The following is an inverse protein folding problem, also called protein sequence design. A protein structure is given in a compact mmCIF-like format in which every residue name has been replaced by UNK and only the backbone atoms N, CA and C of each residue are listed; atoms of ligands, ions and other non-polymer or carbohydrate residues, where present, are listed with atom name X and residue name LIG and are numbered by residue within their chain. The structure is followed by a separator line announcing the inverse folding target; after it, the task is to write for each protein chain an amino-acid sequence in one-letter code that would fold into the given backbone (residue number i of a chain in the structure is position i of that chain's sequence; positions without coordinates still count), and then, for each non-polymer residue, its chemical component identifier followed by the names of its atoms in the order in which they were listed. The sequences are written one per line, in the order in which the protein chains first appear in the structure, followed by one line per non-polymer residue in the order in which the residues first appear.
data_IF_980656601272
#
_entry.id   IF_980656601272
#
_cell.length_a   1.000
_cell.length_b   1.000
_cell.length_c   1.000
_cell.angle_alpha   90.00
_cell.angle_beta   90.00
_cell.angle_gamma   90.00
#
_symmetry.space_group_name_H-M   'P 1'
#
loop_
_entity.id
_entity.type
_entity.pdbx_description
1 polymer ?
#
# COMPACT_ATOMS: atom_id res chain seq x y z
N UNK A 1 59.76 -0.45 41.03
CA UNK A 1 60.05 1.21 40.37
C UNK A 1 59.45 0.90 39.01
N UNK A 2 59.83 -0.41 38.29
CA UNK A 2 59.27 -0.99 36.98
C UNK A 2 57.71 -1.42 36.94
N UNK A 3 56.75 -1.48 38.12
CA UNK A 3 55.74 -2.03 38.16
C UNK A 3 54.96 -0.48 38.38
N UNK A 4 54.93 0.13 38.64
CA UNK A 4 54.31 1.61 38.73
C UNK A 4 54.29 2.52 37.12
N UNK A 5 55.07 2.09 36.58
CA UNK A 5 55.22 2.51 35.30
C UNK A 5 54.72 1.68 34.22
N UNK A 6 54.58 0.68 34.70
CA UNK A 6 53.38 -0.11 33.33
C UNK A 6 51.99 -0.27 34.12
N UNK A 7 51.35 0.55 35.66
CA UNK A 7 50.72 0.64 35.67
C UNK A 7 50.19 1.86 35.23
N UNK A 8 50.59 2.91 35.67
CA UNK A 8 50.70 4.41 34.64
C UNK A 8 50.27 4.51 33.14
N UNK A 9 51.26 3.59 32.37
CA UNK A 9 51.05 3.39 30.86
C UNK A 9 49.93 2.49 30.51
N UNK A 10 49.53 1.76 31.15
CA UNK A 10 47.99 0.67 31.10
C UNK A 10 47.16 2.03 31.52
N UNK A 11 46.63 2.87 32.49
CA UNK A 11 45.68 3.79 32.83
C UNK A 11 45.86 4.99 31.89
N UNK A 12 47.23 5.49 30.99
CA UNK A 12 47.48 6.28 29.69
C UNK A 12 46.67 5.53 28.61
N UNK A 13 46.42 4.05 28.20
CA UNK A 13 46.48 3.83 27.00
C UNK A 13 44.55 3.41 27.63
N UNK A 14 43.99 3.53 28.74
CA UNK A 14 42.70 2.96 28.48
C UNK A 14 41.89 4.79 28.20
N UNK A 15 42.57 5.84 28.50
CA UNK A 15 41.66 7.25 28.35
C UNK A 15 41.68 7.42 27.10
N UNK A 16 42.94 7.09 25.80
CA UNK A 16 42.82 7.37 24.56
C UNK A 16 41.75 6.63 24.03
N UNK A 17 40.64 6.04 24.35
CA UNK A 17 39.50 4.86 23.70
C UNK A 17 38.84 5.82 23.88
N UNK A 18 38.14 7.15 24.71
CA UNK A 18 37.29 7.88 24.33
C UNK A 18 37.05 9.11 23.23
N UNK A 19 36.98 8.06 22.25
CA UNK A 19 36.80 8.84 20.74
C UNK A 19 35.59 9.27 20.84
N UNK A 20 34.33 9.86 21.06
CA UNK A 20 32.99 10.47 20.84
C UNK A 20 33.22 10.54 19.01
N UNK A 21 32.49 9.33 18.38
CA UNK A 21 32.22 9.43 17.00
C UNK A 21 31.40 10.41 17.00
N UNK A 22 30.84 12.00 16.84
CA UNK A 22 30.49 12.28 16.30
C UNK A 22 30.22 12.04 15.18
N UNK A 23 28.58 11.77 15.47
CA UNK A 23 27.98 11.08 13.65
C UNK A 23 28.02 12.74 13.15
N UNK A 24 28.23 12.34 12.09
CA UNK A 24 28.69 13.64 10.86
C UNK A 24 27.42 13.37 10.17
N UNK A 25 26.48 14.38 10.59
CA UNK A 25 25.07 14.80 9.41
C UNK A 25 25.51 15.17 8.69
N UNK A 26 25.48 15.57 7.40
CA UNK A 26 25.96 16.85 6.57
C UNK A 26 24.57 17.09 6.54
N UNK A 27 24.69 18.94 5.98
CA UNK A 27 23.83 19.66 6.31
C UNK A 27 22.81 19.99 5.27
N UNK A 28 22.89 18.75 3.96
CA UNK A 28 22.40 18.29 3.19
C UNK A 28 20.84 17.22 3.39
N UNK A 29 21.16 16.73 4.83
CA UNK A 29 20.11 15.76 5.34
C UNK A 29 19.32 16.33 5.87
N UNK A 30 19.20 17.70 6.46
CA UNK A 30 18.87 18.36 7.39
C UNK A 30 17.64 19.26 6.39
N UNK A 31 18.30 19.45 4.75
CA UNK A 31 17.39 19.59 3.40
C UNK A 31 16.53 19.24 3.41
N UNK A 32 16.27 17.84 3.73
CA UNK A 32 14.69 16.93 3.02
C UNK A 32 13.90 16.91 3.94
N UNK A 33 14.23 17.13 5.60
CA UNK A 33 13.35 17.21 6.76
C UNK A 33 12.16 18.49 6.48
N UNK A 34 10.75 17.87 6.54
CA UNK A 34 9.91 18.57 6.62
C UNK A 34 9.60 20.15 5.52
N UNK A 35 9.99 18.85 4.07
CA UNK A 35 9.72 19.13 3.08
C UNK A 35 8.20 19.18 2.40
N UNK A 36 7.49 19.95 1.54
CA UNK A 36 5.80 19.48 1.59
C UNK A 36 6.20 18.50 0.47
N UNK A 37 4.81 17.58 0.67
CA UNK A 37 4.75 16.24 -0.36
C UNK A 37 3.30 16.75 -0.82
N UNK A 38 3.61 16.41 -2.12
CA UNK A 38 1.89 16.72 -2.75
C UNK A 38 2.05 16.09 -3.47
N UNK A 39 0.65 14.91 -3.48
CA UNK A 39 0.70 13.52 -4.26
C UNK A 39 -0.53 13.73 -4.85
N UNK A 40 -1.25 13.51 -5.98
CA UNK A 40 -2.76 13.03 -6.39
C UNK A 40 -2.29 12.89 -7.85
N UNK A 41 -3.31 13.13 -8.56
CA UNK A 41 -3.59 13.57 -10.41
C UNK A 41 -5.22 14.27 -10.52
N UNK A 42 -4.89 15.21 -11.73
CA UNK A 42 -6.50 15.62 -12.57
C UNK A 42 -6.97 14.17 -12.71
N UNK A 43 -8.75 14.17 -12.61
CA UNK A 43 -8.69 12.55 -13.45
C UNK A 43 -10.00 13.66 -13.93
N UNK A 44 -10.71 13.26 -15.14
CA UNK A 44 -11.42 14.06 -16.26
C UNK A 44 -12.65 13.22 -15.63
N UNK A 45 -12.84 12.02 -15.48
CA UNK A 45 -13.76 11.01 -15.46
C UNK A 45 -14.05 10.67 -13.78
N UNK A 46 -13.25 11.11 -12.61
CA UNK A 46 -13.57 10.53 -11.36
C UNK A 46 -12.94 11.89 -10.72
N UNK A 47 -13.25 11.48 -9.14
CA UNK A 47 -12.80 12.79 -8.07
C UNK A 47 -11.31 12.69 -7.87
N UNK A 48 -10.53 13.66 -8.57
CA UNK A 48 -9.27 14.08 -7.78
C UNK A 48 -9.34 13.87 -6.49
N UNK A 49 -8.03 13.29 -6.26
CA UNK A 49 -7.75 12.97 -4.78
C UNK A 49 -6.40 13.86 -4.28
N UNK A 50 -6.26 14.34 -3.61
CA UNK A 50 -4.89 15.17 -3.58
C UNK A 50 -4.52 14.70 -1.89
N UNK A 51 -3.36 13.93 -1.48
CA UNK A 51 -2.55 14.29 -0.09
C UNK A 51 -1.73 15.51 -0.29
N UNK A 52 -1.55 15.65 1.17
CA UNK A 52 -0.50 16.69 1.74
C UNK A 52 0.10 16.17 2.79
N UNK A 53 1.86 15.84 2.97
CA UNK A 53 1.97 15.57 3.62
C UNK A 53 3.31 16.29 3.99
N UNK A 54 4.24 16.10 5.00
CA UNK A 54 5.61 16.46 5.18
C UNK A 54 6.39 15.29 5.20
N UNK A 55 7.56 15.07 4.92
CA UNK A 55 8.72 14.71 4.66
C UNK A 55 9.20 14.16 5.68
N UNK A 56 9.71 12.87 6.86
CA UNK A 56 10.15 12.79 7.78
C UNK A 56 11.90 12.78 7.67
N UNK A 57 12.52 13.55 8.81
CA UNK A 57 13.94 12.67 9.25
C UNK A 57 13.61 11.52 9.11
N UNK A 58 15.19 10.96 8.77
CA UNK A 58 15.51 9.36 8.71
C UNK A 58 15.63 8.42 9.57
N UNK A 59 14.96 9.38 11.04
CA UNK A 59 15.18 9.07 12.40
C UNK A 59 13.87 8.68 13.12
N UNK A 60 12.42 9.51 12.49
CA UNK A 60 11.31 9.91 12.89
C UNK A 60 10.62 8.34 12.94
N UNK A 61 9.64 8.30 13.60
CA UNK A 61 8.53 7.03 13.82
C UNK A 61 7.59 6.73 12.08
N UNK A 62 8.09 5.82 11.56
CA UNK A 62 7.20 5.53 10.32
C UNK A 62 5.72 6.39 10.18
N UNK A 63 4.93 7.45 10.61
CA UNK A 63 3.79 8.09 10.49
C UNK A 63 3.94 9.32 9.68
N UNK A 64 2.77 9.24 8.71
CA UNK A 64 2.91 10.49 7.87
C UNK A 64 2.36 11.87 8.48
N UNK A 65 2.74 12.72 8.54
CA UNK A 65 2.66 13.79 8.72
C UNK A 65 1.60 14.37 7.44
N UNK A 66 0.52 14.60 7.60
CA UNK A 66 -0.42 14.79 6.74
C UNK A 66 -1.18 17.00 7.40
N UNK A 67 -0.70 16.97 5.59
CA UNK A 67 -0.97 18.57 6.55
C UNK A 67 -2.63 19.20 5.86
N UNK A 68 -3.04 19.67 7.37
CA UNK A 68 -5.03 20.02 7.67
C UNK A 68 -4.88 21.15 6.71
N UNK A 69 -6.18 21.69 6.91
CA UNK A 69 -6.50 23.16 6.47
C UNK A 69 -5.89 23.61 5.29
N UNK A 70 -5.15 23.21 4.38
CA UNK A 70 -5.36 23.59 2.93
C UNK A 70 -6.47 23.98 2.58
N UNK A 71 -6.21 24.83 1.43
CA UNK A 71 -7.32 24.75 0.84
C UNK A 71 -6.64 24.81 -0.83
N UNK A 72 -7.16 23.47 -1.42
CA UNK A 72 -6.66 22.96 -2.82
C UNK A 72 -8.19 22.96 -4.15
N UNK A 73 -7.49 23.91 -5.35
CA UNK A 73 -8.24 23.73 -6.10
C UNK A 73 -7.80 22.82 -7.94
N UNK A 74 -8.31 22.83 -8.28
CA UNK A 74 -7.62 22.47 -10.06
C UNK A 74 -8.36 23.57 -10.59
N UNK A 75 -7.13 24.58 -11.46
CA UNK A 75 -7.31 25.55 -12.47
C UNK A 75 -7.59 25.49 -13.65
N UNK A 76 -8.21 25.67 -15.01
CA UNK A 76 -7.90 25.53 -16.13
C UNK A 76 -7.30 26.79 -16.41
N UNK A 77 -6.77 26.85 -17.60
CA UNK A 77 -5.93 27.63 -18.55
C UNK A 77 -7.10 29.00 -18.53
N UNK A 78 -8.44 28.94 -18.68
CA UNK A 78 -8.69 30.75 -18.46
C UNK A 78 -8.92 30.88 -17.14
N UNK A 79 -8.74 29.99 -16.30
CA UNK A 79 -9.08 30.59 -14.76
C UNK A 79 -10.64 30.37 -14.28
N UNK A 80 -11.03 29.31 -14.95
CA UNK A 80 -12.02 28.41 -13.61
C UNK A 80 -11.74 27.62 -12.84
N UNK A 81 -12.37 28.12 -11.28
CA UNK A 81 -11.41 27.18 -10.14
C UNK A 81 -12.41 25.83 -10.05
N UNK A 82 -12.06 24.83 -9.66
CA UNK A 82 -12.53 23.35 -9.35
C UNK A 82 -12.03 23.61 -8.04
N UNK A 83 -12.91 23.74 -6.80
CA UNK A 83 -12.80 23.66 -5.51
C UNK A 83 -12.81 22.57 -5.24
N UNK A 84 -11.67 22.22 -3.77
CA UNK A 84 -11.83 20.93 -3.34
C UNK A 84 -12.05 20.96 -1.82
N UNK A 85 -12.47 19.92 -1.18
CA UNK A 85 -13.01 19.64 0.55
C UNK A 85 -12.21 18.96 0.74
N UNK A 86 -11.82 19.28 2.37
CA UNK A 86 -10.71 18.05 3.02
C UNK A 86 -11.42 17.14 3.80
N UNK A 87 -11.53 15.63 3.62
CA UNK A 87 -12.09 14.78 4.14
C UNK A 87 -10.90 14.25 4.80
N UNK A 88 -11.51 13.27 5.97
CA UNK A 88 -10.85 12.65 7.07
C UNK A 88 -10.73 11.15 7.38
N UNK A 89 -10.25 10.26 7.91
CA UNK A 89 -10.50 9.02 7.86
C UNK A 89 -9.27 7.99 8.69
N UNK A 90 -9.32 8.72 10.55
CA UNK A 90 -8.41 8.30 11.33
C UNK A 90 -7.54 9.34 10.97
N UNK A 91 -6.23 9.07 10.73
CA UNK A 91 -5.22 9.86 10.59
C UNK A 91 -4.87 10.26 9.02
N UNK A 92 -5.52 9.87 7.89
CA UNK A 92 -5.43 10.08 6.89
C UNK A 92 -6.09 11.15 6.22
N UNK A 93 -5.51 12.33 5.68
CA UNK A 93 -6.31 13.19 5.27
C UNK A 93 -5.51 13.80 3.77
N UNK A 94 -6.97 13.48 2.81
CA UNK A 94 -7.05 13.26 1.57
C UNK A 94 -8.55 15.18 0.97
N UNK A 95 -7.79 15.66 0.00
CA UNK A 95 -8.89 16.58 -0.45
C UNK A 95 -9.48 16.35 -1.54
N UNK A 96 -10.34 16.27 -1.53
CA UNK A 96 -11.50 15.61 -2.42
C UNK A 96 -12.14 16.93 -3.75
N UNK A 97 -11.38 16.71 -5.33
CA UNK A 97 -11.96 17.96 -6.32
C UNK A 97 -12.68 17.31 -6.95
N UNK A 98 -14.10 17.52 -7.36
CA UNK A 98 -15.14 17.09 -8.14
C UNK A 98 -14.62 18.03 -9.62
N UNK A 99 -13.72 16.83 -10.21
CA UNK A 99 -12.83 16.92 -11.79
C UNK A 99 -13.66 16.09 -12.69
N UNK A 100 -15.12 16.08 -12.38
CA UNK A 100 -16.11 15.15 -13.30
C UNK A 100 -16.59 15.97 -14.60
N UNK A 101 -15.84 15.96 -15.77
CA UNK A 101 -16.17 16.35 -16.85
C UNK A 101 -15.99 17.35 -17.39
N UNK A 102 -14.47 17.85 -16.38
CA UNK A 102 -13.72 18.87 -17.10
C UNK A 102 -13.59 19.11 -18.24
N UNK A 103 -13.30 19.89 -19.58
CA UNK A 103 -13.30 19.65 -20.54
C UNK A 103 -11.76 18.99 -21.07
N UNK A 104 -11.36 18.31 -21.83
CA UNK A 104 -10.24 17.92 -22.51
C UNK A 104 -9.20 18.68 -22.93
N UNK A 105 -10.08 19.56 -23.66
CA UNK A 105 -9.11 20.16 -24.69
C UNK A 105 -8.71 21.19 -24.21
N UNK A 106 -8.98 21.60 -22.67
CA UNK A 106 -8.56 22.26 -21.94
C UNK A 106 -6.59 22.07 -21.18
N UNK A 107 -6.08 22.85 -20.77
CA UNK A 107 -4.94 22.86 -19.44
C UNK A 107 -5.18 22.74 -18.45
N UNK A 108 -5.13 21.95 -17.44
CA UNK A 108 -5.09 22.34 -15.67
C UNK A 108 -4.28 22.29 -14.71
N UNK A 109 -3.83 22.98 -14.36
CA UNK A 109 -3.03 22.54 -12.88
C UNK A 109 -3.37 22.35 -11.51
N UNK A 110 -3.30 22.17 -10.72
CA UNK A 110 -3.46 21.69 -9.25
C UNK A 110 -2.75 23.19 -8.61
N UNK A 111 -3.29 23.94 -8.02
CA UNK A 111 -3.24 24.97 -6.80
C UNK A 111 -3.87 24.76 -5.00
N UNK A 112 -2.75 24.79 -4.48
CA UNK A 112 -2.88 24.60 -2.53
C UNK A 112 -2.54 26.07 -1.78
N UNK A 113 -2.94 26.22 -1.18
CA UNK A 113 -2.72 27.38 -0.04
C UNK A 113 -2.62 26.73 1.06
N UNK A 114 -1.52 26.82 2.04
CA UNK A 114 -0.97 26.29 3.04
C UNK A 114 -0.55 27.19 4.01
N UNK A 115 -1.30 27.82 4.63
CA UNK A 115 -1.31 29.38 5.10
C UNK A 115 -0.88 30.67 4.27
N UNK A 116 0.45 31.29 4.71
CA UNK A 116 0.55 31.77 3.59
C UNK A 116 0.92 31.84 1.98
N UNK A 117 1.63 30.80 2.14
CA UNK A 117 2.48 29.99 0.94
C UNK A 117 1.47 28.86 -0.04
N UNK A 118 2.08 29.33 -1.47
CA UNK A 118 0.80 29.41 -2.66
C UNK A 118 1.68 28.51 -3.30
N UNK A 119 1.06 27.20 -3.71
CA UNK A 119 2.36 25.67 -4.36
C UNK A 119 1.26 25.99 -6.00
N UNK A 120 1.59 25.90 -6.81
CA UNK A 120 1.01 25.45 -8.12
C UNK A 120 1.93 24.33 -8.68
N UNK A 121 1.24 23.48 -9.52
CA UNK A 121 1.58 22.27 -10.16
C UNK A 121 2.17 23.03 -11.81
N UNK A 122 2.54 22.73 -12.88
CA UNK A 122 2.79 23.25 -14.43
C UNK A 122 0.84 22.62 -14.80
N UNK A 123 0.92 23.66 -15.61
CA UNK A 123 0.05 23.57 -16.74
C UNK A 123 0.20 22.51 -17.34
N UNK A 124 -1.09 22.03 -17.66
CA UNK A 124 -0.48 20.45 -18.18
C UNK A 124 -2.21 19.94 -19.24
N UNK A 125 -1.89 19.32 -20.13
CA UNK A 125 -2.98 19.05 -20.67
C UNK A 125 -3.28 17.24 -20.24
N UNK A 126 -4.85 16.95 -20.51
CA UNK A 126 -5.86 15.63 -20.21
C UNK A 126 -5.12 14.71 -21.10
N UNK A 127 -4.19 13.92 -20.89
CA UNK A 127 -4.40 12.79 -21.42
C UNK A 127 -5.23 11.31 -21.57
N UNK A 128 -5.63 11.11 -22.61
CA UNK A 128 -6.66 10.02 -22.37
C UNK A 128 -5.80 8.64 -22.25
N UNK A 129 -6.25 7.74 -21.52
CA UNK A 129 -5.86 6.51 -21.12
C UNK A 129 -6.58 5.64 -22.06
N UNK A 130 -5.66 4.46 -23.11
CA UNK A 130 -6.21 3.65 -23.87
C UNK A 130 -6.96 2.36 -23.05
N UNK A 131 -8.11 1.53 -23.36
CA UNK A 131 -8.70 0.37 -22.80
C UNK A 131 -7.57 -0.43 -22.45
N UNK A 132 -8.00 -1.15 -21.36
CA UNK A 132 -7.21 -2.35 -21.06
C UNK A 132 -7.89 -3.49 -21.19
N UNK A 133 -7.24 -3.89 -22.22
CA UNK A 133 -7.58 -5.21 -23.32
C UNK A 133 -7.68 -6.31 -22.13
N UNK A 134 -6.23 -7.09 -21.48
CA UNK A 134 -6.53 -7.73 -19.98
C UNK A 134 -5.82 -7.56 -19.09
N UNK A 135 -6.45 -8.18 -17.91
CA UNK A 135 -5.66 -8.30 -16.88
C UNK A 135 -5.85 -9.61 -16.65
N UNK A 136 -4.09 -10.17 -16.21
CA UNK A 136 -3.95 -11.76 -16.68
C UNK A 136 -2.91 -12.49 -15.30
N UNK A 137 -2.35 -13.38 -15.23
CA UNK A 137 -1.52 -14.24 -14.12
C UNK A 137 -1.05 -15.27 -14.77
N UNK A 138 0.50 -15.69 -14.09
CA UNK A 138 1.47 -16.64 -14.47
C UNK A 138 1.25 -17.36 -13.22
N UNK A 139 1.35 -18.40 -13.33
CA UNK A 139 1.84 -19.24 -12.36
C UNK A 139 3.30 -19.51 -12.38
N UNK A 140 4.32 -19.53 -11.43
CA UNK A 140 5.34 -20.20 -11.04
C UNK A 140 5.42 -20.93 -10.24
N UNK A 141 5.06 -22.81 -10.24
CA UNK A 141 4.99 -23.80 -10.19
C UNK A 141 6.20 -24.27 -9.09
N UNK A 142 7.43 -23.63 -9.55
CA UNK A 142 8.30 -23.95 -8.97
C UNK A 142 8.90 -22.76 -7.45
N UNK A 143 8.61 -21.45 -8.10
CA UNK A 143 8.44 -20.76 -6.89
C UNK A 143 7.33 -20.86 -5.77
N UNK A 144 6.34 -21.76 -6.82
CA UNK A 144 4.96 -21.59 -6.12
C UNK A 144 4.35 -20.30 -5.14
N UNK A 145 4.40 -18.97 -6.44
CA UNK A 145 3.69 -17.84 -6.55
C UNK A 145 3.51 -17.28 -7.91
N UNK A 146 2.06 -16.31 -7.79
CA UNK A 146 1.66 -16.23 -8.55
C UNK A 146 1.83 -14.62 -9.04
N UNK A 147 1.97 -14.27 -10.40
CA UNK A 147 2.64 -13.23 -11.04
C UNK A 147 1.00 -11.99 -11.77
N UNK A 148 0.82 -11.34 -11.65
CA UNK A 148 -0.49 -10.53 -12.32
C UNK A 148 0.29 -9.32 -13.41
N UNK A 149 -0.74 -9.76 -13.84
CA UNK A 149 0.19 -8.75 -14.91
C UNK A 149 -1.26 -7.72 -15.86
N UNK A 150 -0.86 -6.77 -17.26
CA UNK A 150 -1.69 -6.02 -17.99
C UNK A 150 -1.06 -6.19 -19.24
N UNK A 151 -2.31 -6.32 -19.80
CA UNK A 151 -2.03 -5.96 -21.52
C UNK A 151 -2.61 -4.84 -21.82
N UNK A 152 -2.47 -3.82 -22.82
CA UNK A 152 -2.96 -2.81 -23.25
C UNK A 152 -2.45 -2.16 -24.53
N UNK A 153 -2.99 -1.66 -25.23
CA UNK A 153 -2.82 -0.88 -26.65
C UNK A 153 -3.40 0.05 -27.02
N UNK A 154 -2.59 1.59 -27.39
CA UNK A 154 -3.50 2.31 -28.27
C UNK A 154 -3.27 2.20 -29.62
N UNK A 155 -4.26 1.96 -30.56
CA UNK A 155 -4.23 1.86 -32.40
C UNK A 155 -4.36 3.33 -32.38
N UNK A 156 -4.11 4.42 -31.70
CA UNK A 156 -4.12 5.87 -32.65
C UNK A 156 -2.73 6.21 -32.33
N UNK A 157 -2.09 5.33 -30.99
CA UNK A 157 -0.68 6.04 -31.21
C UNK A 157 -0.17 7.39 -30.33
N UNK A 158 -1.06 7.47 -29.75
CA UNK A 158 -1.15 8.87 -29.13
C UNK A 158 -0.67 9.07 -27.97
N UNK A 159 -1.00 7.33 -27.10
CA UNK A 159 0.06 7.28 -25.99
C UNK A 159 1.48 6.83 -26.52
N UNK A 160 2.39 7.17 -24.95
CA UNK A 160 3.76 6.10 -25.01
C UNK A 160 4.03 5.90 -23.91
N UNK A 161 3.25 6.77 -22.80
CA UNK A 161 4.20 6.45 -21.58
C UNK A 161 2.78 6.13 -20.80
N UNK A 162 2.88 4.81 -19.60
CA UNK A 162 1.77 4.34 -19.01
C UNK A 162 2.12 4.53 -17.55
N UNK A 163 0.81 4.73 -16.27
CA UNK A 163 1.13 4.57 -15.36
C UNK A 163 -0.15 3.52 -14.64
N UNK A 164 0.20 2.75 -13.76
CA UNK A 164 -0.71 2.01 -13.07
C UNK A 164 -0.80 1.96 -11.87
N UNK A 165 -2.22 1.92 -11.25
CA UNK A 165 -2.41 1.58 -9.82
C UNK A 165 -3.50 0.88 -9.62
N UNK A 166 -3.72 -0.01 -8.85
CA UNK A 166 -5.03 -0.63 -8.30
C UNK A 166 -5.20 -0.59 -6.92
N UNK A 167 -6.36 -0.99 -6.66
CA UNK A 167 -7.09 -1.18 -5.34
C UNK A 167 -7.28 -2.96 -5.30
N UNK A 168 -6.77 -3.06 -4.38
CA UNK A 168 -7.04 -4.94 -3.84
C UNK A 168 -8.41 -5.08 -2.77
N UNK A 169 -9.43 -6.20 -3.23
CA UNK A 169 -10.04 -6.76 -2.48
C UNK A 169 -9.98 -8.09 -2.32
N UNK A 170 -9.48 -8.83 -1.11
CA UNK A 170 -9.47 -10.35 -1.40
C UNK A 170 -10.33 -11.16 -0.05
N UNK A 171 -10.61 -12.22 -0.09
CA UNK A 171 -11.75 -12.90 0.47
C UNK A 171 -10.43 -14.34 0.76
N UNK A 172 -10.53 -14.45 2.48
CA UNK A 172 -9.91 -15.64 2.87
C UNK A 172 -10.50 -16.45 4.12
N UNK A 173 -10.51 -17.62 3.96
CA UNK A 173 -10.72 -18.34 5.59
C UNK A 173 -9.69 -18.32 6.58
N UNK A 174 -10.54 -18.76 7.66
CA UNK A 174 -9.30 -19.58 8.34
C UNK A 174 -9.42 -21.06 8.09
N UNK A 175 -8.28 -21.51 8.95
CA UNK A 175 -8.15 -23.02 8.62
C UNK A 175 -9.33 -24.08 9.25
N UNK A 176 -10.29 -23.50 10.38
CA UNK A 176 -11.27 -24.55 11.10
C UNK A 176 -12.31 -23.11 11.10
N UNK A 177 -13.40 -24.05 10.37
CA UNK A 177 -14.66 -23.28 10.64
C UNK A 177 -15.52 -23.71 12.02
N UNK A 178 -15.37 -23.00 13.06
CA UNK A 178 -16.08 -23.47 14.14
C UNK A 178 -17.59 -22.81 14.04
N UNK A 179 -18.20 -23.76 14.59
CA UNK A 179 -19.55 -22.87 14.96
C UNK A 179 -19.92 -23.09 16.52
N UNK A 180 -18.87 -23.48 17.56
CA UNK A 180 -18.74 -22.78 18.97
C UNK A 180 -17.68 -21.66 18.98
N UNK A 181 -18.05 -21.32 20.19
CA UNK A 181 -16.98 -20.33 21.33
C UNK A 181 -16.71 -20.74 22.30
N UNK A 182 -15.45 -20.51 22.89
CA UNK A 182 -15.68 -20.39 24.33
C UNK A 182 -15.68 -19.26 25.24
N UNK A 183 -16.48 -19.15 26.20
CA UNK A 183 -17.24 -18.17 26.88
C UNK A 183 -15.98 -18.68 28.10
N UNK A 184 -14.80 -17.41 28.71
CA UNK A 184 -14.15 -17.64 29.56
C UNK A 184 -14.36 -16.81 30.91
N UNK A 185 -15.77 -16.43 30.48
CA UNK A 185 -16.11 -15.75 31.99
C UNK A 185 -17.26 -17.40 32.51
N UNK A 186 -17.57 -18.06 32.01
CA UNK A 186 -18.51 -18.93 32.34
C UNK A 186 -17.49 -20.60 32.57
N UNK A 187 -16.52 -20.60 31.76
CA UNK A 187 -15.71 -21.56 31.05
C UNK A 187 -16.54 -22.27 30.43
N UNK A 188 -17.62 -22.22 29.68
CA UNK A 188 -18.51 -23.07 28.98
C UNK A 188 -18.12 -22.96 27.18
N UNK A 189 -18.37 -23.96 26.86
CA UNK A 189 -18.62 -23.55 24.98
C UNK A 189 -20.13 -23.80 24.95
N UNK A 190 -19.78 -22.69 24.02
CA UNK A 190 -21.06 -21.84 23.31
C UNK A 190 -21.19 -22.07 21.86
N UNK A 191 -22.68 -22.40 21.33
CA UNK A 191 -23.23 -22.44 19.93
C UNK A 191 -22.56 -21.14 19.28
N UNK A 192 -22.52 -20.68 17.71
CA UNK A 192 -22.17 -19.54 17.42
C UNK A 192 -23.51 -19.36 16.77
N UNK A 193 -24.20 -18.00 15.67
CA UNK A 193 -25.05 -18.44 15.00
C UNK A 193 -24.00 -18.53 13.62
N UNK A 194 -24.48 -18.67 12.64
CA UNK A 194 -23.96 -18.92 11.14
C UNK A 194 -23.30 -17.16 10.44
N UNK A 195 -24.98 -16.91 10.82
CA UNK A 195 -24.66 -14.85 10.86
C UNK A 195 -23.37 -14.66 11.66
N UNK A 196 -22.83 -14.96 12.71
CA UNK A 196 -21.87 -14.95 13.18
C UNK A 196 -19.98 -15.52 13.18
N UNK A 197 -20.37 -16.40 12.14
CA UNK A 197 -19.56 -17.23 11.56
C UNK A 197 -17.94 -16.28 11.74
N UNK A 198 -17.26 -16.95 12.41
CA UNK A 198 -15.41 -16.13 12.34
C UNK A 198 -14.57 -16.73 11.09
N UNK A 199 -15.27 -17.77 10.15
CA UNK A 199 -14.60 -18.53 8.91
C UNK A 199 -14.29 -17.74 8.12
N UNK A 200 -15.08 -17.14 7.21
CA UNK A 200 -14.81 -15.86 5.84
C UNK A 200 -14.55 -14.45 6.06
N UNK A 201 -13.57 -13.94 5.72
CA UNK A 201 -13.30 -12.18 5.84
C UNK A 201 -12.50 -11.87 4.97
N UNK A 202 -12.39 -10.63 5.12
CA UNK A 202 -11.76 -9.89 3.68
C UNK A 202 -10.86 -8.81 4.26
N UNK A 203 -9.99 -8.69 3.39
CA UNK A 203 -8.95 -8.01 3.01
C UNK A 203 -8.91 -6.83 2.13
N UNK A 204 -8.47 -5.63 2.42
CA UNK A 204 -7.86 -4.84 1.25
C UNK A 204 -6.81 -3.83 1.18
N UNK A 205 -6.52 -3.07 0.15
CA UNK A 205 -4.94 -2.97 0.10
C UNK A 205 -5.23 -1.88 -1.31
N UNK A 206 -4.37 -1.33 -1.24
CA UNK A 206 -3.60 -0.55 -2.34
C UNK A 206 -2.34 -0.44 -2.67
N UNK A 207 -1.96 -0.39 -4.00
CA UNK A 207 -0.65 -0.80 -4.78
C UNK A 207 0.29 0.34 -4.30
N UNK A 208 1.16 0.13 -3.66
CA UNK A 208 2.06 1.10 -3.12
C UNK A 208 3.47 1.43 -4.64
N UNK A 209 3.54 -0.14 -4.92
CA UNK A 209 4.95 0.05 -6.45
C UNK A 209 4.10 0.90 -7.52
N UNK A 210 5.35 1.42 -7.86
CA UNK A 210 5.71 2.57 -9.00
C UNK A 210 5.58 1.67 -10.60
N UNK A 211 4.32 1.37 -11.10
CA UNK A 211 4.11 0.43 -11.96
C UNK A 211 3.72 1.56 -12.95
N UNK A 212 5.16 1.42 -14.35
CA UNK A 212 5.37 2.36 -15.52
C UNK A 212 5.93 1.48 -16.32
N UNK A 213 5.31 2.20 -17.56
CA UNK A 213 5.67 1.81 -18.60
C UNK A 213 6.10 2.88 -19.84
N UNK A 214 6.76 2.01 -20.57
CA UNK A 214 6.63 3.16 -22.22
C UNK A 214 6.92 2.67 -22.96
N UNK A 215 6.11 2.95 -24.96
CA UNK A 215 6.03 2.36 -25.78
C UNK A 215 7.37 3.04 -26.62
N UNK A 216 7.64 4.21 -26.24
CA UNK A 216 8.67 4.77 -27.19
C UNK A 216 9.24 4.55 -28.00
N UNK A 217 9.98 3.32 -27.69
CA UNK A 217 11.00 2.51 -28.35
C UNK A 217 10.32 1.57 -28.96
N UNK A 218 9.04 1.25 -28.82
CA UNK A 218 8.30 0.40 -29.92
C UNK A 218 7.39 0.32 -31.16
N UNK A 219 7.71 -0.29 -32.17
CA UNK A 219 6.67 -0.04 -33.39
C UNK A 219 5.23 0.61 -33.51
N UNK A 220 4.86 -0.48 -32.15
CA UNK A 220 3.27 -0.25 -31.78
C UNK A 220 3.21 0.09 -30.67
N UNK A 221 2.37 0.88 -30.24
CA UNK A 221 1.85 1.16 -29.31
C UNK A 221 1.22 -0.15 -28.33
N UNK A 222 2.02 -1.11 -27.96
CA UNK A 222 1.64 -2.39 -27.04
C UNK A 222 2.57 -2.50 -26.12
N UNK A 223 2.34 -2.24 -24.70
CA UNK A 223 2.07 -2.83 -23.68
C UNK A 223 1.91 -4.44 -23.32
N UNK A 224 2.41 -5.11 -23.91
CA UNK A 224 2.17 -6.60 -23.06
C UNK A 224 2.79 -7.41 -22.16
N UNK A 225 2.12 -7.81 -21.18
CA UNK A 225 2.05 -8.68 -19.68
C UNK A 225 2.83 -7.81 -18.53
N UNK A 226 3.06 -6.71 -18.48
CA UNK A 226 3.61 -6.02 -17.82
C UNK A 226 3.25 -5.86 -16.34
N UNK A 227 3.46 -6.94 -15.35
CA UNK A 227 3.59 -6.84 -14.18
C UNK A 227 3.47 -6.10 -13.48
N UNK A 228 2.16 -6.46 -12.67
CA UNK A 228 1.77 -5.43 -11.27
C UNK A 228 1.81 -6.33 -10.29
N UNK A 229 1.96 -7.07 -9.60
CA UNK A 229 2.15 -7.74 -8.65
C UNK A 229 3.00 -8.94 -8.19
N UNK A 230 3.34 -9.74 -7.75
CA UNK A 230 3.48 -10.92 -7.26
C UNK A 230 3.13 -11.18 -5.68
N UNK A 231 2.62 -12.55 -5.81
CA UNK A 231 1.96 -13.13 -4.54
C UNK A 231 2.57 -14.90 -4.20
N UNK A 232 3.01 -14.54 -3.33
CA UNK A 232 3.30 -15.80 -2.81
C UNK A 232 2.96 -17.23 -2.32
N UNK A 233 2.94 -18.38 -2.06
CA UNK A 233 2.11 -19.70 -1.27
C UNK A 233 1.61 -18.85 0.16
N UNK A 234 2.38 -18.80 0.78
CA UNK A 234 1.55 -18.21 2.06
C UNK A 234 0.61 -16.38 2.33
N UNK A 235 0.55 -16.08 1.13
CA UNK A 235 -0.02 -15.16 0.68
C UNK A 235 -1.47 -15.22 1.23
N UNK A 236 -1.98 -14.23 1.90
CA UNK A 236 -3.43 -14.64 1.91
C UNK A 236 -4.12 -14.05 1.06
N UNK A 237 -3.83 -13.11 0.16
CA UNK A 237 -4.35 -12.58 -0.93
C UNK A 237 -4.97 -14.05 -1.63
N UNK A 238 -4.07 -14.71 -1.66
CA UNK A 238 -4.72 -15.78 -2.76
C UNK A 238 -5.05 -16.91 -1.88
N UNK A 239 -5.79 -16.86 -0.88
CA UNK A 239 -6.00 -18.00 -0.25
C UNK A 239 -7.59 -18.29 -0.65
N UNK A 240 -8.34 -17.57 -0.91
CA UNK A 240 -9.76 -17.84 -1.57
C UNK A 240 -10.34 -17.22 -2.99
N UNK A 241 -10.87 -15.99 -2.89
CA UNK A 241 -11.14 -15.25 -4.02
C UNK A 241 -10.10 -13.72 -4.02
N UNK A 242 -9.43 -13.50 -4.94
CA UNK A 242 -8.90 -12.22 -5.29
C UNK A 242 -9.57 -11.44 -5.81
N UNK A 243 -9.64 -10.03 -5.71
CA UNK A 243 -9.88 -9.07 -6.72
C UNK A 243 -9.03 -7.89 -6.81
N UNK A 244 -8.77 -7.49 -8.47
CA UNK A 244 -7.77 -6.21 -8.17
C UNK A 244 -8.59 -5.38 -9.45
N UNK A 245 -9.16 -4.08 -8.77
CA UNK A 245 -9.53 -2.62 -9.75
C UNK A 245 -8.36 -1.90 -10.01
N UNK A 246 -7.55 -2.60 -11.57
CA UNK A 246 -6.84 -1.66 -12.24
C UNK A 246 -6.90 -0.05 -12.77
N UNK A 247 -6.66 0.87 -12.12
CA UNK A 247 -6.57 2.32 -12.98
C UNK A 247 -5.39 2.46 -14.24
N UNK A 248 -5.48 2.85 -15.24
CA UNK A 248 -4.63 3.38 -15.96
C UNK A 248 -4.72 4.83 -16.47
N UNK A 249 -3.90 5.09 -16.62
CA UNK A 249 -3.35 6.22 -16.72
C UNK A 249 -2.19 6.52 -18.43
N UNK A 250 -2.49 7.46 -19.02
CA UNK A 250 -1.19 7.72 -19.51
C UNK A 250 -1.04 9.14 -19.09
N UNK A 251 0.31 9.33 -18.99
CA UNK A 251 1.14 10.42 -18.06
C UNK A 251 1.95 10.77 -18.96
N UNK A 252 2.74 12.05 -19.22
CA UNK A 252 3.41 13.08 -19.81
C UNK A 252 5.26 12.23 -20.23
N UNK A 253 5.99 12.27 -21.09
CA UNK A 253 7.39 12.18 -20.63
C UNK A 253 7.50 12.80 -19.40
N UNK A 254 7.47 13.73 -19.06
CA UNK A 254 8.34 14.67 -17.74
C UNK A 254 7.55 13.92 -16.68
N UNK A 255 6.43 13.23 -16.77
CA UNK A 255 5.76 11.92 -15.58
C UNK A 255 6.45 10.98 -15.65
N UNK A 256 6.78 10.83 -16.53
CA UNK A 256 7.36 9.13 -16.53
C UNK A 256 8.81 9.19 -16.30
N UNK A 257 9.88 10.19 -16.51
CA UNK A 257 10.90 10.46 -16.04
C UNK A 257 11.04 10.72 -14.70
N UNK A 258 10.40 11.82 -14.41
CA UNK A 258 10.21 11.77 -12.84
C UNK A 258 9.58 10.28 -11.66
N UNK A 259 8.94 9.93 -12.38
CA UNK A 259 8.39 8.44 -11.68
C UNK A 259 9.78 7.46 -11.71
N UNK A 260 10.42 7.88 -12.95
CA UNK A 260 11.30 6.18 -13.41
C UNK A 260 12.08 6.84 -12.39
N UNK A 261 12.60 8.09 -12.24
CA UNK A 261 13.85 8.47 -11.19
C UNK A 261 13.36 7.78 -9.62
N UNK A 262 11.91 8.11 -9.61
CA UNK A 262 11.57 7.91 -7.88
C UNK A 262 11.81 6.31 -7.40
N UNK A 263 10.98 5.58 -8.86
CA UNK A 263 11.27 4.23 -8.84
C UNK A 263 12.84 3.97 -8.67
N UNK A 264 13.55 4.38 -9.27
CA UNK A 264 14.95 3.84 -9.33
C UNK A 264 15.88 4.11 -7.35
N UNK A 265 15.26 5.24 -7.20
CA UNK A 265 16.04 5.29 -5.92
C UNK A 265 15.20 4.91 -4.94
N UNK A 266 13.67 4.67 -5.49
CA UNK A 266 13.86 3.43 -4.05
C UNK A 266 14.17 1.93 -4.25
N UNK A 267 14.00 1.64 -5.19
CA UNK A 267 14.46 0.11 -5.54
C UNK A 267 16.29 -0.11 -5.03
N UNK A 268 16.82 0.94 -5.55
CA UNK A 268 18.26 1.03 -4.56
C UNK A 268 18.30 1.05 -3.40
N UNK A 269 18.16 0.56 -2.73
CA UNK A 269 18.71 0.78 -1.37
C UNK A 269 20.25 0.88 -1.19
N UNK A 270 20.43 2.44 -0.89
CA UNK A 270 21.68 2.43 -0.18
C UNK A 270 22.90 2.72 -0.74
N UNK A 271 22.81 2.99 -2.07
CA UNK A 271 24.34 3.97 -2.79
C UNK A 271 24.58 5.05 -2.33
N UNK A 272 25.52 5.55 -1.92
CA UNK A 272 26.26 7.01 -1.47
C UNK A 272 26.06 7.37 -2.51
N UNK A 273 25.95 6.96 -3.61
CA UNK A 273 25.84 7.49 -5.21
C UNK A 273 24.26 8.08 -5.81
N UNK A 274 23.20 7.26 -4.61
CA UNK A 274 21.98 7.40 -5.09
C UNK A 274 21.75 9.06 -5.27
N UNK A 275 20.67 9.23 -6.11
CA UNK A 275 20.32 11.58 -6.56
C UNK A 275 19.38 11.22 -5.24
N UNK A 276 19.77 12.37 -4.60
CA UNK A 276 18.59 12.36 -3.26
C UNK A 276 17.26 12.82 -3.78
N UNK A 277 16.26 12.49 -2.83
CA UNK A 277 14.88 13.04 -3.22
C UNK A 277 14.43 14.35 -3.61
N UNK A 278 15.54 15.04 -2.77
CA UNK A 278 15.20 16.72 -3.41
C UNK A 278 16.07 17.36 -4.52
N UNK A 279 16.64 16.15 -5.42
CA UNK A 279 17.38 16.56 -6.38
C UNK A 279 16.69 15.65 -7.49
N UNK A 280 15.10 15.20 -7.25
CA UNK A 280 14.25 14.67 -8.30
C UNK A 280 13.31 15.95 -8.13
N UNK A 281 13.00 16.74 -9.39
CA UNK A 281 12.57 17.74 -9.73
C UNK A 281 11.31 17.36 -9.73
N UNK A 282 10.16 17.60 -9.23
CA UNK A 282 9.07 17.68 -9.77
C UNK A 282 8.42 19.27 -10.63
N UNK A 283 6.71 18.83 -10.97
CA UNK A 283 6.16 19.65 -11.72
C UNK A 283 5.89 21.15 -10.67
N UNK A 284 5.91 20.95 -9.40
CA UNK A 284 5.43 22.00 -8.33
C UNK A 284 6.20 22.84 -7.57
N UNK A 285 6.09 23.57 -7.67
CA UNK A 285 6.60 25.36 -7.03
C UNK A 285 5.61 25.87 -6.25
N UNK A 286 6.41 26.52 -5.06
CA UNK A 286 6.16 27.56 -4.29
C UNK A 286 6.07 28.65 -4.92
N UNK A 287 5.09 29.21 -5.54
CA UNK A 287 5.33 30.68 -6.11
C UNK A 287 5.36 31.74 -5.08
N UNK A 288 5.06 31.72 -3.83
CA UNK A 288 5.42 32.86 -2.78
C UNK A 288 6.99 32.94 -1.80
N UNK A 289 7.61 31.90 -1.93
CA UNK A 289 9.07 31.34 -2.26
C UNK A 289 9.84 30.33 -3.02
N UNK A 290 10.12 31.07 -4.10
CA UNK A 290 10.52 30.04 -5.27
C UNK A 290 11.73 29.25 -4.57
N UNK A 291 12.62 29.48 -3.90
CA UNK A 291 13.59 28.70 -3.33
C UNK A 291 13.49 27.61 -2.32
N UNK A 292 12.06 27.21 -2.05
CA UNK A 292 11.22 26.16 -1.55
C UNK A 292 11.22 25.20 -2.06
N UNK A 293 12.07 23.82 -1.66
CA UNK A 293 11.47 22.80 -2.53
C UNK A 293 10.30 22.09 -2.09
N UNK A 294 9.66 21.71 -2.62
CA UNK A 294 8.50 20.44 -3.19
C UNK A 294 9.29 19.26 -3.42
N UNK A 295 8.50 18.09 -3.12
CA UNK A 295 8.11 16.77 -3.73
C UNK A 295 7.02 16.59 -4.40
N UNK A 296 6.79 15.60 -5.55
CA UNK A 296 5.49 15.58 -5.83
C UNK A 296 5.24 15.97 -7.45
N UNK A 297 4.58 14.92 -8.41
CA UNK A 297 4.29 15.85 -9.68
C UNK A 297 2.52 15.23 -9.71
N UNK A 298 2.31 16.26 -10.11
CA UNK A 298 0.56 16.07 -10.99
C UNK A 298 0.99 15.99 -12.27
N UNK A 299 -0.34 14.61 -12.75
CA UNK A 299 -0.70 14.56 -14.10
C UNK A 299 -1.98 14.70 -14.21
N UNK A 300 -2.52 14.67 -15.25
CA UNK A 300 -4.06 14.85 -15.56
C UNK A 300 -4.33 13.93 -16.62
N UNK A 301 -5.41 13.21 -16.34
CA UNK A 301 -5.88 11.74 -17.09
C UNK A 301 -7.23 11.81 -16.92
N UNK A 302 -7.75 10.87 -18.46
CA UNK A 302 -8.89 10.30 -18.38
C UNK A 302 -8.50 9.08 -18.44
N UNK A 303 -8.94 8.36 -17.11
CA UNK A 303 -8.63 6.86 -16.93
C UNK A 303 -8.99 5.98 -17.52
N UNK A 304 -8.82 4.87 -17.63
CA UNK A 304 -9.54 3.65 -17.75
C UNK A 304 -9.38 2.65 -16.62
N UNK A 305 -10.30 1.99 -16.25
CA UNK A 305 -10.46 1.39 -15.49
C UNK A 305 -11.13 0.12 -15.56
N UNK A 306 -10.15 -1.10 -15.02
CA UNK A 306 -10.43 -2.83 -15.34
C UNK A 306 -10.55 -3.62 -13.85
N UNK A 307 -11.61 -4.09 -13.39
CA UNK A 307 -11.87 -4.93 -12.16
C UNK A 307 -11.99 -6.75 -13.09
N UNK A 308 -11.05 -7.51 -11.88
CA UNK A 308 -10.96 -9.38 -12.91
C UNK A 308 -11.15 -9.33 -10.76
N UNK A 309 -11.64 -11.21 -11.21
CA UNK A 309 -11.78 -12.27 -9.95
C UNK A 309 -10.89 -12.55 -9.99
N UNK A 310 -10.17 -13.54 -9.64
CA UNK A 310 -8.89 -14.63 -9.52
C UNK A 310 -9.10 -15.98 -8.40
N UNK A 311 -9.86 -16.85 -9.19
CA UNK A 311 -10.33 -17.65 -7.57
C UNK A 311 -8.68 -18.77 -7.44
N UNK A 312 -8.77 -18.82 -6.14
CA UNK A 312 -7.40 -19.76 -5.35
C UNK A 312 -7.56 -21.16 -6.11
N UNK A 313 -8.55 -21.90 -6.41
CA UNK A 313 -8.91 -23.17 -7.29
C UNK A 313 -7.95 -23.40 -8.55
N UNK A 314 -8.11 -21.55 -8.87
CA UNK A 314 -7.45 -21.71 -10.95
C UNK A 314 -5.99 -21.47 -10.21
N UNK A 315 -5.68 -20.50 -9.58
CA UNK A 315 -4.36 -20.40 -9.30
C UNK A 315 -3.33 -21.42 -8.72
N UNK A 316 -3.87 -22.11 -7.55
CA UNK A 316 -3.52 -22.97 -6.86
C UNK A 316 -2.12 -23.19 -6.57
N UNK A 317 -1.66 -22.13 -5.86
CA UNK A 317 -0.36 -22.24 -5.31
C UNK A 317 -0.39 -21.76 -3.90
N UNK A 318 -1.29 -21.05 -2.98
CA UNK A 318 -1.61 -21.49 -2.34
C UNK A 318 -1.27 -21.95 -1.31
N UNK A 319 -0.56 -22.56 -0.19
CA UNK A 319 -0.22 -23.04 1.18
C UNK A 319 -0.86 -22.68 2.48
N UNK A 320 -1.55 -23.84 3.19
CA UNK A 320 -1.90 -23.16 4.41
C UNK A 320 -0.16 -23.36 5.39
N UNK A 321 0.03 -22.15 6.01
CA UNK A 321 1.13 -22.28 6.96
C UNK A 321 0.68 -22.92 8.30
N UNK A 322 2.13 -24.06 8.42
CA UNK A 322 2.42 -24.72 9.52
C UNK A 322 1.94 -24.56 10.78
N UNK A 323 1.51 -23.17 11.25
CA UNK A 323 1.14 -23.27 12.90
C UNK A 323 -0.37 -22.94 13.09
N UNK A 324 -0.82 -23.83 12.74
CA UNK A 324 -2.49 -24.24 12.61
C UNK A 324 -2.69 -25.27 13.31
N UNK A 325 -1.71 -26.06 13.64
CA UNK A 325 -1.88 -27.52 14.62
C UNK A 325 -2.71 -27.87 16.10
N UNK A 326 -3.78 -28.58 15.42
CA UNK A 326 -4.93 -28.51 16.34
C UNK A 326 -4.07 -29.63 17.56
N UNK A 327 -4.79 -28.77 18.99
CA UNK A 327 -4.76 -29.81 20.30
C UNK A 327 -5.86 -30.30 20.65
N UNK A 328 -5.79 -31.57 20.60
CA UNK A 328 -7.17 -32.08 20.66
C UNK A 328 -7.02 -32.62 22.43
N UNK A 329 -8.46 -31.89 23.04
CA UNK A 329 -8.52 -32.44 24.67
C UNK A 329 -9.78 -33.17 24.90
N UNK A 330 -9.53 -34.37 25.78
CA UNK A 330 -9.97 -35.08 26.21
C UNK A 330 -9.64 -36.22 27.28
N UNK A 331 -10.67 -37.62 27.27
CA UNK A 331 -10.18 -37.94 28.82
C UNK A 331 -8.73 -38.56 29.10
N UNK A 332 -7.99 -38.69 27.48
CA UNK A 332 -6.62 -39.47 27.58
C UNK A 332 -5.63 -37.96 27.42
N UNK A 333 -6.15 -36.94 27.13
CA UNK A 333 -5.15 -35.56 27.67
C UNK A 333 -6.37 -34.52 27.73
N UNK A 334 -6.61 -34.43 29.20
CA UNK A 334 -7.26 -33.86 30.01
C UNK A 334 -6.66 -32.31 30.05
N UNK A 335 -6.91 -31.71 29.32
CA UNK A 335 -6.46 -29.67 29.67
C UNK A 335 -7.30 -28.76 29.78
N UNK A 336 -7.27 -28.27 30.66
CA UNK A 336 -8.20 -27.31 31.54
C UNK A 336 -8.37 -26.39 30.21
N UNK A 337 -9.85 -26.56 29.57
CA UNK A 337 -9.90 -25.31 28.93
C UNK A 337 -9.46 -23.92 28.58
N UNK A 338 -9.64 -22.91 30.08
CA UNK A 338 -9.11 -21.74 30.18
C UNK A 338 -7.91 -21.87 29.99
N UNK A 339 -6.79 -22.80 30.29
CA UNK A 339 -5.25 -22.39 30.12
C UNK A 339 -5.25 -22.33 28.45
N UNK A 340 -6.12 -23.10 27.74
CA UNK A 340 -5.79 -23.08 26.39
C UNK A 340 -5.70 -21.51 25.88
N UNK A 341 -6.89 -21.03 26.54
CA UNK A 341 -7.79 -19.81 25.74
C UNK A 341 -5.90 -18.59 26.45
N UNK A 342 -6.17 -19.14 27.61
CA UNK A 342 -5.06 -18.20 27.67
C UNK A 342 -3.78 -17.81 27.13
N UNK A 343 -3.19 -19.16 26.71
CA UNK A 343 -2.44 -19.29 25.67
C UNK A 343 -2.32 -18.76 24.28
N UNK A 344 -3.59 -18.18 24.04
CA UNK A 344 -3.77 -17.45 22.98
C UNK A 344 -4.73 -18.90 21.81
N UNK A 345 -5.04 -20.03 22.42
CA UNK A 345 -6.05 -20.74 21.16
C UNK A 345 -7.16 -20.65 21.80
N UNK A 346 -8.28 -20.97 20.51
CA UNK A 346 -9.78 -21.04 20.32
C UNK A 346 -10.22 -22.53 20.11
N UNK A 347 -11.58 -22.76 20.50
CA UNK A 347 -11.83 -23.59 19.98
C UNK A 347 -12.61 -23.92 18.40
N UNK A 348 -12.19 -24.95 17.77
CA UNK A 348 -12.67 -24.99 16.36
C UNK A 348 -13.62 -25.64 16.31
N UNK A 349 -13.61 -26.96 17.36
CA UNK A 349 -14.47 -28.00 17.11
C UNK A 349 -14.60 -28.38 18.64
N UNK A 350 -16.39 -29.01 18.97
CA UNK A 350 -16.69 -29.47 20.29
C UNK A 350 -17.37 -30.76 19.49
N UNK A 351 -17.39 -31.92 20.46
CA UNK A 351 -18.29 -33.00 20.32
C UNK A 351 -18.88 -33.52 21.93
N UNK A 352 -20.02 -33.10 22.07
CA UNK A 352 -20.69 -33.56 23.58
C UNK A 352 -20.70 -34.93 24.04
N UNK A 353 -20.85 -36.01 22.86
CA UNK A 353 -20.67 -37.58 23.00
C UNK A 353 -19.60 -38.10 23.32
N UNK A 354 -18.23 -37.63 22.70
CA UNK A 354 -16.90 -38.31 22.77
C UNK A 354 -16.32 -36.79 24.28
N UNK A 355 -16.90 -35.82 24.61
CA UNK A 355 -16.64 -35.14 26.20
C UNK A 355 -15.27 -34.75 25.08
N UNK A 356 -14.93 -34.32 23.91
CA UNK A 356 -13.68 -33.83 23.07
C UNK A 356 -13.71 -32.57 22.58
N UNK A 357 -12.56 -31.89 22.96
CA UNK A 357 -12.81 -30.66 21.94
C UNK A 357 -11.14 -30.25 21.43
N UNK A 358 -11.50 -29.79 20.35
CA UNK A 358 -10.44 -29.25 19.05
C UNK A 358 -10.03 -27.98 19.46
N UNK A 359 -9.00 -27.64 20.06
CA UNK A 359 -8.30 -26.74 19.84
C UNK A 359 -7.41 -25.95 18.77
N UNK A 360 -7.00 -24.38 18.28
CA UNK A 360 -6.03 -23.95 17.63
C UNK A 360 -5.58 -22.71 18.15
N UNK A 361 -4.40 -22.23 17.72
CA UNK A 361 -4.23 -20.95 17.54
C UNK A 361 -5.29 -20.05 17.50
N UNK A 362 -5.69 -18.83 17.92
CA UNK A 362 -6.61 -18.11 17.50
C UNK A 362 -7.23 -17.66 16.35
N UNK A 363 -6.02 -17.61 15.99
CA UNK A 363 -5.95 -17.02 14.06
C UNK A 363 -6.05 -18.22 12.94
N UNK A 364 -6.16 -19.49 13.29
CA UNK A 364 -6.59 -20.70 12.68
C UNK A 364 -8.35 -20.38 12.74
N UNK A 365 -8.49 -20.20 13.64
CA UNK A 365 -10.03 -19.97 13.84
C UNK A 365 -11.12 -18.91 13.20
N UNK A 366 -10.28 -18.02 14.11
CA UNK A 366 -11.00 -16.60 13.89
C UNK A 366 -10.17 -15.68 12.81
N UNK A 367 -10.71 -15.63 11.63
CA UNK A 367 -10.37 -14.87 10.82
C UNK A 367 -10.14 -13.17 10.85
N UNK A 368 -11.09 -12.81 11.48
CA UNK A 368 -11.60 -11.27 12.28
C UNK A 368 -10.00 -11.23 12.91
N UNK A 369 -9.01 -11.67 13.33
CA UNK A 369 -7.50 -11.02 13.48
C UNK A 369 -6.75 -10.91 12.38
N UNK A 370 -7.06 -10.90 11.12
CA UNK A 370 -6.42 -10.96 10.57
C UNK A 370 -7.72 -9.56 9.09
N UNK A 371 -8.83 -9.27 9.14
CA UNK A 371 -9.32 -9.40 8.15
C UNK A 371 -10.42 -8.61 8.84
N UNK A 372 -11.47 -8.29 7.98
CA UNK A 372 -12.93 -7.64 8.81
C UNK A 372 -14.14 -8.51 8.22
N UNK A 373 -15.00 -8.56 8.64
CA UNK A 373 -16.57 -9.00 8.39
C UNK A 373 -17.18 -8.14 7.34
N UNK A 374 -16.44 -7.21 6.75
CA UNK A 374 -17.29 -6.11 5.97
C UNK A 374 -16.54 -6.31 4.70
N UNK A 375 -17.78 -7.18 4.02
CA UNK A 375 -17.96 -7.39 2.59
C UNK A 375 -18.15 -6.37 1.64
N UNK A 376 -16.98 -6.36 0.63
CA UNK A 376 -17.17 -5.50 -0.08
C UNK A 376 -18.07 -5.45 -1.21
N UNK A 377 -19.15 -4.06 -1.41
CA UNK A 377 -20.84 -3.92 -2.39
C UNK A 377 -20.42 -4.57 -3.30
N UNK A 378 -19.55 -4.88 -4.33
CA UNK A 378 -19.25 -5.68 -5.60
C UNK A 378 -18.82 -6.72 -5.53
N UNK A 379 -18.77 -7.67 -4.40
CA UNK A 379 -18.52 -9.14 -4.31
C UNK A 379 -19.67 -10.07 -4.68
N UNK A 380 -19.08 -10.98 -5.34
CA UNK A 380 -19.74 -12.00 -6.09
C UNK A 380 -20.40 -12.90 -5.29
N UNK A 381 -19.95 -13.09 -4.05
CA UNK A 381 -20.78 -14.40 -3.39
C UNK A 381 -21.47 -14.17 -2.08
N UNK A 382 -22.08 -14.50 -1.43
CA UNK A 382 -22.85 -14.21 0.13
C UNK A 382 -22.71 -15.82 0.84
N UNK A 383 -21.51 -15.32 1.96
CA UNK A 383 -21.61 -16.52 2.60
C UNK A 383 -22.25 -16.18 4.17
N UNK A 384 -23.63 -16.02 3.66
CA UNK A 384 -25.37 -16.12 4.51
C UNK A 384 -25.09 -17.31 4.90
#
# INVERSE_FOLDING_TARGET
MKNIYIGIVLVLSLIVVKGCVTPFEPEEIKAIDNMIVIEGNILQNDITRVMISRSLALNAENVIDYVSKAIVWVENQNGVKYMGYETKQGKVIEYQINTIGINPSLQYKLCVNIGSKRYESDLIPILEAPPIDSIGYNVDTVKNSVTFYVNTHDQTNKTKYYKWSFTEDWEFKSQYMSYVRYDRETNKVLDIDLADNRYYCWGKGVSSSILIATTSNLSQDNVYQKSLVSMGSSDLRVNFLYSMELTQMAITRDAYIYWENIRKNSDDIGGIFAPQPSEIGGNIRCITKPAERVLGYISASKVTKKRIFANASDIKVYKDPKYCDPVIVNAQNPIPLHELWDTGYDIAYYSEMDNESLWAAKKCVDCRLLGSKVKPWFWPNDHK
#
